data_IF_104500487288
#
_entry.id   IF_104500487288
#
_cell.length_a   1.000
_cell.length_b   1.000
_cell.length_c   1.000
_cell.angle_alpha   90.00
_cell.angle_beta   90.00
_cell.angle_gamma   90.00
#
_symmetry.space_group_name_H-M   'P 1'
#
loop_
_entity.id
_entity.type
_entity.pdbx_description
1 polymer ?
#
# COMPACT_ATOMS: atom_id res chain seq x y z
N UNK A 1 6.03 21.61 -5.59
CA UNK A 1 5.76 20.75 -6.47
C UNK A 1 5.32 19.26 -5.42
N UNK A 2 4.23 18.64 -6.17
CA UNK A 2 3.76 17.70 -5.39
C UNK A 2 4.83 16.69 -5.17
N UNK A 3 4.62 16.32 -3.43
CA UNK A 3 6.15 15.68 -3.14
C UNK A 3 6.38 14.73 -3.59
N UNK A 4 7.55 14.27 -4.25
CA UNK A 4 7.89 12.97 -4.93
C UNK A 4 7.45 11.53 -4.23
N UNK A 5 7.77 11.94 -2.97
CA UNK A 5 7.67 10.94 -1.62
C UNK A 5 6.20 10.20 -1.84
N UNK A 6 4.99 11.10 -1.95
CA UNK A 6 3.44 10.86 -1.70
C UNK A 6 3.20 10.35 -2.84
N UNK A 7 3.72 10.40 -4.35
CA UNK A 7 3.70 9.42 -5.39
C UNK A 7 4.31 8.58 -5.45
N UNK A 8 5.36 8.06 -4.83
CA UNK A 8 6.38 6.68 -4.55
C UNK A 8 5.30 6.11 -3.85
N UNK A 9 4.79 6.21 -2.87
CA UNK A 9 3.54 5.36 -1.67
C UNK A 9 2.11 5.34 -2.63
N UNK A 10 1.75 5.76 -3.36
CA UNK A 10 1.18 5.76 -3.94
C UNK A 10 1.17 4.26 -5.24
N UNK A 11 2.32 4.67 -5.54
CA UNK A 11 2.62 3.81 -6.79
C UNK A 11 3.24 2.34 -5.86
N UNK A 12 3.93 2.85 -4.55
CA UNK A 12 3.84 1.18 -3.80
C UNK A 12 2.77 0.44 -3.76
N UNK A 13 1.92 1.40 -3.09
CA UNK A 13 0.52 1.24 -3.20
C UNK A 13 -0.33 0.39 -3.83
N UNK A 14 -0.30 0.71 -5.59
CA UNK A 14 -0.97 -0.16 -6.68
C UNK A 14 0.02 -0.89 -6.72
N UNK A 15 1.27 -0.98 -6.68
CA UNK A 15 2.09 -2.21 -7.38
C UNK A 15 1.95 -3.64 -5.73
N UNK A 16 1.17 -3.06 -4.67
CA UNK A 16 0.96 -4.24 -3.70
C UNK A 16 -0.45 -4.72 -4.23
N UNK A 17 -0.84 -3.95 -4.79
CA UNK A 17 -2.85 -4.53 -5.07
C UNK A 17 -2.29 -5.58 -6.26
N UNK A 18 -1.66 -5.21 -7.32
CA UNK A 18 -1.42 -6.40 -8.34
C UNK A 18 -1.04 -7.37 -7.92
N UNK A 19 0.22 -7.27 -6.86
CA UNK A 19 0.66 -8.31 -6.45
C UNK A 19 -0.33 -9.06 -5.37
N UNK A 20 -1.16 -8.70 -4.75
CA UNK A 20 -2.13 -9.81 -3.93
C UNK A 20 -3.22 -10.09 -5.12
N UNK A 21 -3.91 -9.38 -5.74
CA UNK A 21 -4.59 -10.07 -7.17
C UNK A 21 -4.36 -11.10 -7.54
N UNK A 22 -2.86 -11.09 -8.00
CA UNK A 22 -2.09 -12.28 -8.62
C UNK A 22 -2.09 -13.39 -7.65
N UNK A 23 -1.36 -13.03 -6.51
CA UNK A 23 -1.18 -14.19 -5.54
C UNK A 23 -2.94 -14.91 -5.44
N UNK A 24 -4.02 -13.99 -4.94
CA UNK A 24 -5.19 -14.31 -5.04
C UNK A 24 -5.83 -15.43 -5.82
N UNK A 25 -5.70 -14.76 -6.96
CA UNK A 25 -5.72 -15.54 -8.63
C UNK A 25 -4.95 -16.94 -8.78
N UNK A 26 -3.57 -17.22 -8.23
CA UNK A 26 -2.97 -18.62 -7.98
C UNK A 26 -3.77 -19.55 -7.27
N UNK A 27 -4.11 -20.77 -7.65
CA UNK A 27 -4.61 -21.78 -7.36
C UNK A 27 -3.37 -22.48 -6.44
N UNK A 28 -3.26 -22.41 -5.21
CA UNK A 28 -2.71 -22.86 -4.49
C UNK A 28 -1.45 -22.17 -3.94
N UNK A 29 -1.46 -20.24 -3.91
CA UNK A 29 -1.31 -19.39 -3.21
C UNK A 29 -0.91 -20.08 -1.88
N UNK A 30 0.46 -19.73 -1.11
CA UNK A 30 0.49 -19.20 0.19
C UNK A 30 -0.51 -18.60 0.60
N UNK A 31 -0.99 -18.67 1.82
CA UNK A 31 -2.10 -17.92 2.41
C UNK A 31 -1.11 -16.91 3.69
N UNK A 32 -0.31 -17.27 4.07
CA UNK A 32 0.89 -16.94 5.14
C UNK A 32 1.62 -15.55 4.01
N UNK A 33 1.94 -16.05 2.65
CA UNK A 33 2.78 -14.37 1.67
C UNK A 33 1.58 -13.90 1.73
N UNK A 34 0.30 -14.52 1.42
CA UNK A 34 -1.16 -13.16 0.99
C UNK A 34 -1.24 -12.75 1.96
N UNK A 35 -1.44 -12.98 3.23
CA UNK A 35 -1.58 -11.88 4.67
C UNK A 35 -0.38 -11.24 4.88
N UNK A 36 1.15 -11.59 4.33
CA UNK A 36 2.04 -10.92 4.86
C UNK A 36 1.98 -9.52 3.42
N UNK A 37 1.34 -9.91 2.78
CA UNK A 37 1.06 -9.17 1.43
C UNK A 37 0.13 -7.51 1.87
N UNK A 38 -1.14 -8.50 2.18
CA UNK A 38 -2.05 -7.60 2.73
C UNK A 38 -1.54 -6.60 4.06
N UNK A 39 -0.69 -7.28 4.93
CA UNK A 39 -0.06 -6.71 6.02
C UNK A 39 0.57 -5.39 6.07
N UNK A 40 1.27 -5.75 4.83
CA UNK A 40 2.15 -4.66 4.29
C UNK A 40 1.31 -3.41 3.61
N UNK A 41 0.48 -3.48 2.96
CA UNK A 41 -0.39 -2.98 2.01
C UNK A 41 -1.34 -2.26 3.47
N UNK A 42 -1.64 -3.01 4.33
CA UNK A 42 -2.03 -1.90 5.26
C UNK A 42 -1.34 -0.61 5.94
N UNK A 43 0.02 -1.43 6.43
CA UNK A 43 1.04 -0.01 7.01
C UNK A 43 1.05 0.65 6.05
N UNK A 44 1.05 0.72 4.72
CA UNK A 44 1.62 1.76 3.64
C UNK A 44 0.09 2.51 3.46
N UNK A 45 -0.94 2.04 3.67
CA UNK A 45 -2.32 2.76 3.89
C UNK A 45 -2.30 3.94 5.27
N UNK A 46 -1.60 3.43 6.13
CA UNK A 46 -1.61 4.38 7.34
C UNK A 46 -0.75 5.44 7.36
N UNK A 47 0.34 5.14 6.65
CA UNK A 47 1.64 5.69 6.14
C UNK A 47 0.61 6.67 5.39
N UNK A 48 0.41 6.62 4.33
CA UNK A 48 -0.47 7.85 3.96
C UNK A 48 -1.51 8.67 4.59
N UNK A 49 -2.10 7.81 5.31
CA UNK A 49 -3.27 8.62 6.20
C UNK A 49 -2.63 9.43 6.97
N UNK A 50 -1.66 9.12 7.27
CA UNK A 50 -1.01 9.93 8.16
C UNK A 50 -0.34 11.10 7.49
N UNK A 51 -0.07 10.82 6.34
CA UNK A 51 0.80 11.76 5.41
C UNK A 51 -0.16 13.06 4.86
N UNK A 52 -1.35 12.31 4.15
CA UNK A 52 -2.86 13.30 3.97
C UNK A 52 -3.44 14.11 5.61
N UNK A 53 -3.34 13.42 6.74
CA UNK A 53 -3.46 14.14 7.98
C UNK A 53 -2.76 14.93 8.45
N UNK A 54 -1.60 14.96 8.34
CA UNK A 54 0.03 15.89 8.29
C UNK A 54 -0.58 17.54 7.24
N UNK A 55 -0.75 17.29 6.45
CA UNK A 55 -1.17 17.73 5.05
C UNK A 55 -2.48 18.41 5.52
N UNK A 56 -3.12 18.09 5.63
CA UNK A 56 -4.78 18.97 5.98
C UNK A 56 -4.74 19.77 7.54
N UNK A 57 -3.96 19.24 8.66
CA UNK A 57 -3.62 19.99 9.78
C UNK A 57 -2.79 21.07 9.77
N UNK A 58 -1.14 20.78 8.41
CA UNK A 58 -0.65 22.40 8.65
C UNK A 58 -0.91 22.89 7.52
N UNK A 59 -2.11 23.07 7.10
CA UNK A 59 -2.78 24.48 6.34
C UNK A 59 -3.93 25.29 6.79
#
# INVERSE_FOLDING_TARGET
>A
MMTNRMFRLLELHQKLDALIARAAASRGADPLALALLRKRKLRLRERLSRLFAARVMGA
#
